data_IF_541124059070
#
_entry.id   IF_541124059070
#
_cell.length_a   1.000
_cell.length_b   1.000
_cell.length_c   1.000
_cell.angle_alpha   90.00
_cell.angle_beta   90.00
_cell.angle_gamma   90.00
#
_symmetry.space_group_name_H-M   'P 1'
#
loop_
_entity.id
_entity.type
_entity.pdbx_description
1 polymer ?
#
# COMPACT_ATOMS: atom_id res chain seq x y z
N UNK A 1 2.81 8.64 -16.35
CA UNK A 1 3.33 9.20 -14.55
C UNK A 1 2.25 8.53 -14.08
N UNK A 2 2.54 8.13 -12.81
CA UNK A 2 2.48 7.65 -11.85
C UNK A 2 1.96 8.31 -10.86
N UNK A 3 0.42 8.24 -10.26
CA UNK A 3 -0.78 8.97 -9.32
C UNK A 3 0.24 9.49 -8.35
N UNK A 4 -0.27 10.52 -7.56
CA UNK A 4 0.20 11.19 -6.58
C UNK A 4 -0.38 9.96 -5.11
N UNK A 5 0.24 9.31 -4.27
CA UNK A 5 -0.73 8.95 -2.80
C UNK A 5 -1.21 10.28 -2.08
N UNK A 6 -2.34 10.46 -2.10
CA UNK A 6 -2.53 11.76 -1.50
C UNK A 6 -3.15 11.27 -0.28
N UNK A 7 -3.33 10.21 0.38
CA UNK A 7 -4.02 9.61 1.34
C UNK A 7 -3.14 8.08 1.95
N UNK A 8 -2.85 8.12 3.15
CA UNK A 8 -2.80 6.50 3.65
C UNK A 8 -3.26 6.59 5.23
N UNK A 9 -3.58 5.36 5.59
CA UNK A 9 -4.60 5.44 7.00
C UNK A 9 -4.68 3.58 7.14
N UNK A 10 -3.68 3.66 8.44
CA UNK A 10 -3.59 2.28 9.38
C UNK A 10 -5.14 1.79 9.42
N UNK A 11 -4.89 0.03 8.78
CA UNK A 11 -6.23 -0.49 9.34
C UNK A 11 -6.47 -1.70 9.91
N UNK A 12 -4.95 -2.34 10.19
CA UNK A 12 -4.85 -3.31 11.08
C UNK A 12 -3.92 -4.22 10.38
N UNK A 13 -3.08 -4.79 11.27
CA UNK A 13 -1.88 -5.63 11.24
C UNK A 13 -0.89 -5.19 10.26
N UNK A 14 -0.67 -4.98 9.11
CA UNK A 14 0.05 -4.64 8.08
C UNK A 14 -0.62 -3.83 6.73
N UNK A 15 -1.89 -3.75 7.02
CA UNK A 15 -2.89 -3.29 6.10
C UNK A 15 -2.57 -1.71 6.43
N UNK A 16 -2.83 -1.45 5.04
CA UNK A 16 -2.79 0.22 4.60
C UNK A 16 -4.10 0.90 3.86
N UNK A 17 -4.97 1.36 3.97
CA UNK A 17 -6.09 1.77 3.61
C UNK A 17 -5.39 3.15 2.33
N UNK A 18 -5.18 3.31 1.27
CA UNK A 18 -4.41 3.87 0.36
C UNK A 18 -5.27 4.41 -0.73
N UNK A 19 -5.16 6.09 -0.47
CA UNK A 19 -5.80 6.72 -2.27
C UNK A 19 -5.21 7.89 -2.85
N UNK A 20 -5.22 7.43 -3.80
CA UNK A 20 -4.26 8.48 -5.12
C UNK A 20 -4.91 9.55 -5.81
N UNK A 21 -4.90 10.31 -6.46
CA UNK A 21 -5.37 11.57 -6.75
C UNK A 21 -5.87 11.36 -8.25
N UNK A 22 -5.89 9.84 -8.45
CA UNK A 22 -6.60 9.70 -9.66
C UNK A 22 -8.05 9.11 -9.48
N UNK A 23 -8.13 9.33 -7.71
CA UNK A 23 -9.31 8.66 -6.99
C UNK A 23 -9.37 7.07 -7.38
N UNK A 24 -8.12 6.66 -7.93
CA UNK A 24 -7.93 5.21 -7.30
C UNK A 24 -7.61 4.91 -5.59
N UNK A 25 -8.48 3.99 -4.54
CA UNK A 25 -8.11 3.73 -3.29
C UNK A 25 -8.65 2.24 -3.12
N UNK A 26 -7.60 1.71 -1.84
CA UNK A 26 -8.11 0.39 -1.42
C UNK A 26 -6.87 -0.21 -0.39
N UNK A 27 -7.47 -0.81 0.42
CA UNK A 27 -7.00 -1.39 1.21
C UNK A 27 -5.77 -2.42 0.85
N UNK A 28 -4.70 -2.56 1.22
CA UNK A 28 -2.98 -3.14 1.08
C UNK A 28 -2.81 -4.15 1.84
N UNK A 29 -2.46 -5.60 1.34
CA UNK A 29 -1.23 -6.23 2.69
C UNK A 29 -0.52 -6.00 2.36
N UNK A 30 0.59 -5.45 2.96
CA UNK A 30 2.03 -5.39 2.99
C UNK A 30 2.59 -6.13 4.37
N UNK A 31 2.35 -7.51 4.98
CA UNK A 31 2.71 -8.50 5.49
C UNK A 31 3.91 -8.87 5.04
N UNK A 32 3.68 -9.30 3.61
CA UNK A 32 4.89 -10.28 3.00
C UNK A 32 5.67 -9.38 2.67
N UNK A 33 5.79 -8.16 2.75
CA UNK A 33 6.99 -7.10 1.89
C UNK A 33 7.50 -7.04 3.20
N UNK A 34 7.60 -7.50 4.79
CA UNK A 34 8.26 -6.81 5.84
C UNK A 34 9.23 -7.74 5.84
N UNK A 35 10.04 -7.83 4.76
CA UNK A 35 11.31 -8.58 4.94
C UNK A 35 12.69 -7.52 4.95
N UNK A 36 13.77 -8.01 5.43
CA UNK A 36 14.95 -7.47 4.68
C UNK A 36 15.35 -6.42 6.25
N UNK A 37 16.90 -6.18 6.33
CA UNK A 37 17.21 -5.27 7.60
C UNK A 37 16.35 -4.18 8.07
N UNK A 38 16.08 -3.71 7.24
CA UNK A 38 15.24 -2.44 7.17
C UNK A 38 13.89 -1.99 7.50
N UNK A 39 13.38 -3.48 6.73
CA UNK A 39 11.71 -3.55 6.95
C UNK A 39 11.32 -4.93 8.31
N UNK A 40 12.59 -5.79 9.35
CA UNK A 40 12.23 -6.56 10.34
C UNK A 40 11.78 -5.67 10.91
N UNK A 41 12.13 -4.37 11.58
CA UNK A 41 11.32 -4.03 12.76
C UNK A 41 9.69 -3.94 12.57
N UNK A 42 9.56 -3.59 11.66
CA UNK A 42 8.16 -3.40 10.94
C UNK A 42 7.45 -4.60 10.70
N UNK A 43 7.79 -5.79 11.23
CA UNK A 43 7.06 -6.85 11.35
C UNK A 43 6.44 -6.93 12.93
N UNK A 44 6.66 -6.36 13.65
CA UNK A 44 5.52 -5.53 14.57
C UNK A 44 4.58 -4.68 14.61
N UNK A 45 3.35 -4.92 14.55
CA UNK A 45 2.36 -4.05 14.23
C UNK A 45 2.66 -2.58 14.74
N UNK A 46 2.80 -2.63 16.09
CA UNK A 46 2.99 -1.31 16.67
C UNK A 46 3.79 -0.45 15.89
N UNK A 47 5.32 -0.90 15.53
CA UNK A 47 6.21 0.03 14.63
C UNK A 47 5.79 0.13 12.98
N UNK A 48 4.78 -0.62 12.54
CA UNK A 48 4.47 -0.63 10.76
C UNK A 48 3.40 0.68 10.88
N UNK A 49 2.50 0.80 11.79
CA UNK A 49 1.62 1.86 11.96
C UNK A 49 2.25 3.22 12.01
N UNK A 50 3.17 3.56 12.38
CA UNK A 50 4.27 4.52 12.95
C UNK A 50 4.49 5.05 11.58
N UNK A 51 3.80 4.78 10.46
CA UNK A 51 4.33 5.44 9.10
C UNK A 51 4.26 6.97 9.11
N UNK A 52 4.51 7.28 8.24
CA UNK A 52 4.52 8.75 7.67
C UNK A 52 4.33 9.02 6.29
N UNK A 53 3.09 9.72 5.73
CA UNK A 53 2.88 9.91 4.41
C UNK A 53 3.86 10.84 3.90
N UNK A 54 5.04 11.01 2.82
CA UNK A 54 5.97 11.60 2.48
C UNK A 54 5.49 12.32 1.27
N UNK A 55 5.29 13.56 1.01
CA UNK A 55 4.53 14.03 0.21
C UNK A 55 5.89 14.32 -0.97
N UNK A 56 6.94 14.29 -0.78
CA UNK A 56 8.32 14.45 -1.83
C UNK A 56 8.40 13.48 -2.51
N UNK A 57 8.58 12.02 -1.93
CA UNK A 57 8.64 10.63 -2.34
C UNK A 57 7.42 10.97 -2.67
N UNK A 58 5.83 10.73 -2.89
CA UNK A 58 4.83 10.44 -2.56
C UNK A 58 4.39 9.24 -2.18
N UNK A 59 4.83 8.89 -1.38
CA UNK A 59 4.99 7.78 -0.72
C UNK A 59 4.99 7.21 0.45
N UNK A 60 4.67 5.99 1.54
CA UNK A 60 4.68 5.88 3.16
C UNK A 60 6.01 5.68 3.43
N UNK A 61 6.52 6.10 4.75
CA UNK A 61 8.27 6.09 4.98
C UNK A 61 8.05 5.60 6.29
N UNK A 62 8.93 5.39 6.99
CA UNK A 62 9.10 5.01 8.54
C UNK A 62 10.12 5.43 9.29
N UNK A 63 10.16 5.23 9.88
CA UNK A 63 11.47 5.63 11.28
C UNK A 63 12.39 4.55 11.16
N UNK A 64 12.52 3.63 10.48
CA UNK A 64 13.72 2.59 9.76
C UNK A 64 14.23 3.44 8.87
N UNK A 65 14.45 4.23 7.98
CA UNK A 65 14.02 4.56 6.64
C UNK A 65 13.48 3.55 5.91
N UNK A 66 12.95 3.13 5.95
CA UNK A 66 12.21 2.14 5.12
C UNK A 66 10.84 2.87 4.63
N UNK A 67 10.96 2.76 3.08
CA UNK A 67 9.86 2.97 2.29
C UNK A 67 9.33 2.39 0.60
N UNK A 68 8.27 2.38 0.63
CA UNK A 68 7.92 1.86 -0.46
C UNK A 68 7.74 2.50 -1.64
N UNK A 69 7.65 1.80 -2.59
CA UNK A 69 8.17 2.78 -3.81
C UNK A 69 6.27 3.19 -4.47
N UNK A 70 5.96 3.90 -4.79
CA UNK A 70 4.36 4.59 -5.47
C UNK A 70 3.82 4.19 -6.38
N UNK A 71 4.61 3.29 -7.17
CA UNK A 71 4.57 2.74 -8.51
C UNK A 71 3.98 1.41 -7.74
N UNK A 72 4.65 0.83 -6.55
CA UNK A 72 4.55 -0.80 -6.25
C UNK A 72 2.77 -0.56 -5.07
N UNK A 73 2.65 0.36 -4.56
CA UNK A 73 1.32 1.18 -3.75
C UNK A 73 0.65 1.00 -4.93
N UNK A 74 0.44 1.64 -5.90
CA UNK A 74 -0.10 1.43 -6.94
C UNK A 74 -0.67 0.49 -6.96
N UNK A 75 0.08 -0.21 -7.93
CA UNK A 75 -0.16 -1.91 -8.64
C UNK A 75 -0.65 -2.69 -7.55
N UNK A 76 -0.38 -2.76 -6.07
CA UNK A 76 -1.08 -3.41 -4.64
C UNK A 76 -2.48 -3.10 -5.08
N UNK A 77 -2.59 -1.57 -5.00
CA UNK A 77 -3.88 -1.49 -5.14
C UNK A 77 -4.75 -1.55 -5.91
N UNK A 78 -4.48 -1.70 -7.65
CA UNK A 78 -5.07 -2.44 -8.24
C UNK A 78 -5.15 -3.88 -8.28
N UNK A 79 -4.20 -4.47 -7.80
CA UNK A 79 -4.63 -5.79 -8.22
C UNK A 79 -5.31 -6.65 -6.65
N UNK A 80 -5.57 -5.85 -5.76
CA UNK A 80 -6.61 -6.07 -4.89
C UNK A 80 -7.62 -5.81 -4.52
N UNK A 81 -7.73 -5.08 -5.32
CA UNK A 81 -9.73 -4.81 -5.79
C UNK A 81 -10.59 -6.20 -6.26
N UNK A 82 -11.84 -6.26 -5.23
CA UNK A 82 -12.60 -7.00 -5.29
C UNK A 82 -13.05 -6.82 -6.67
N UNK A 83 -13.12 -7.30 -7.69
CA UNK A 83 -13.53 -7.02 -9.11
C UNK A 83 -12.68 -7.44 -10.19
N UNK A 84 -11.06 -7.64 -10.08
CA UNK A 84 -10.25 -7.87 -10.74
C UNK A 84 -9.70 -9.07 -11.20
N UNK A 85 -10.83 -10.41 -10.95
CA UNK A 85 -11.08 -11.20 -11.26
C UNK A 85 -12.46 -11.07 -12.44
N UNK A 86 -11.86 -11.22 -13.68
CA UNK A 86 -12.47 -11.07 -15.18
C UNK A 86 -13.33 -12.65 -14.99
N UNK A 87 -14.26 -12.35 -14.56
CA UNK A 87 -15.50 -13.35 -15.22
C UNK A 87 -15.46 -13.32 -16.43
N UNK A 88 -15.38 -14.67 -17.06
CA UNK A 88 -15.48 -15.19 -18.35
C UNK A 88 -17.36 -15.09 -18.44
N UNK A 89 -17.88 -13.81 -18.84
CA UNK A 89 -19.17 -14.25 -19.28
C UNK A 89 -19.36 -15.43 -20.40
N UNK A 90 -19.73 -16.03 -19.43
CA UNK A 90 -21.01 -16.94 -20.22
C UNK A 90 -22.10 -16.87 -20.45
N UNK A 91 -22.66 -16.48 -21.75
CA UNK A 91 -24.13 -16.00 -21.94
C UNK A 91 -24.75 -17.48 -22.23
N UNK A 92 -25.56 -17.18 -21.97
CA UNK A 92 -26.71 -18.54 -22.01
C UNK A 92 -28.38 -17.24 -22.17
#
# INVERSE_FOLDING_TARGET
>A
MIPKLEAAEYVTGHVLHLRFDDGLEGDVDLEDEMWGEVFEPLKEPEAFRRFELDRELNTVTWVTGADLAPEFLYAKVTAQQPGSSREPATVR
#
